data_IF_777359351313
#
_entry.id   IF_777359351313
#
_cell.length_a   1.000
_cell.length_b   1.000
_cell.length_c   1.000
_cell.angle_alpha   90.00
_cell.angle_beta   90.00
_cell.angle_gamma   90.00
#
_symmetry.space_group_name_H-M   'P 1'
#
loop_
_entity.id
_entity.type
_entity.pdbx_description
1 polymer ?
#
# COMPACT_ATOMS: atom_id res chain seq x y z
N UNK A 1 -17.92 56.59 18.82
CA UNK A 1 -17.12 55.39 18.92
C UNK A 1 -17.91 54.52 17.61
N UNK A 2 -17.69 53.80 17.12
CA UNK A 2 -18.46 53.19 16.20
C UNK A 2 -18.40 51.47 16.33
N UNK A 3 -18.94 51.01 17.01
CA UNK A 3 -19.16 49.81 17.36
C UNK A 3 -19.72 49.06 16.06
N UNK A 4 -18.61 47.78 15.37
CA UNK A 4 -18.95 47.31 14.33
C UNK A 4 -19.72 46.00 15.14
N UNK A 5 -20.98 45.42 14.97
CA UNK A 5 -21.40 44.33 15.44
C UNK A 5 -21.02 44.05 16.64
N UNK A 6 -20.99 44.95 17.98
CA UNK A 6 -20.97 44.87 18.82
C UNK A 6 -19.58 44.70 19.42
N UNK A 7 -18.09 44.60 18.89
CA UNK A 7 -17.15 44.66 19.21
C UNK A 7 -16.42 46.49 19.86
N UNK A 8 -15.67 46.04 20.50
CA UNK A 8 -15.02 47.75 21.07
C UNK A 8 -13.88 47.87 20.02
N UNK A 9 -12.94 48.59 20.17
CA UNK A 9 -11.92 49.33 19.27
C UNK A 9 -11.40 48.15 19.61
N UNK A 10 -10.67 47.58 20.44
CA UNK A 10 -9.47 46.79 21.04
C UNK A 10 -9.78 45.52 20.07
N UNK A 11 -10.98 45.08 20.02
CA UNK A 11 -11.75 43.44 19.38
C UNK A 11 -11.41 43.82 17.75
N UNK A 12 -11.97 45.27 17.51
CA UNK A 12 -11.77 45.71 15.83
C UNK A 12 -10.46 45.34 15.68
N UNK A 13 -9.73 45.75 15.92
CA UNK A 13 -7.92 45.54 15.95
C UNK A 13 -7.37 43.99 15.78
N UNK A 14 -7.82 43.56 16.60
CA UNK A 14 -7.71 41.89 16.26
C UNK A 14 -7.90 41.41 15.55
N UNK A 15 -9.17 41.46 15.30
CA UNK A 15 -10.26 40.84 14.17
C UNK A 15 -9.33 41.82 12.48
N UNK A 16 -8.80 42.62 12.70
CA UNK A 16 -7.98 43.34 11.40
C UNK A 16 -7.14 42.76 11.36
N UNK A 17 -6.34 42.45 12.59
CA UNK A 17 -4.91 41.95 12.14
C UNK A 17 -5.09 40.60 12.06
N UNK A 18 -6.06 39.59 12.38
CA UNK A 18 -5.55 38.23 11.99
C UNK A 18 -6.22 38.07 10.44
N UNK A 19 -7.49 38.64 10.24
CA UNK A 19 -7.47 38.99 8.85
C UNK A 19 -6.36 39.33 8.10
N UNK A 20 -5.72 40.48 8.03
CA UNK A 20 -4.55 40.59 7.27
C UNK A 20 -3.51 39.44 7.43
N UNK A 21 -3.05 38.64 8.70
CA UNK A 21 -2.21 37.43 8.07
C UNK A 21 -2.79 36.49 7.40
N UNK A 22 -4.23 35.99 7.32
CA UNK A 22 -4.94 34.84 6.57
C UNK A 22 -5.11 35.96 4.71
N UNK A 23 -4.89 37.05 4.97
CA UNK A 23 -4.88 37.59 3.44
C UNK A 23 -3.44 37.67 3.03
N UNK A 24 -2.71 37.47 3.51
CA UNK A 24 -1.42 37.79 3.54
C UNK A 24 -0.51 36.02 2.86
N UNK A 25 -1.00 35.19 3.76
CA UNK A 25 -0.55 33.90 3.65
C UNK A 25 -1.28 33.45 2.00
N UNK A 26 -2.81 33.79 2.15
CA UNK A 26 -3.21 33.93 0.63
C UNK A 26 -2.37 34.58 -0.31
N UNK A 27 -2.08 35.58 -0.13
CA UNK A 27 -1.17 36.46 -1.31
C UNK A 27 -0.03 35.76 -1.53
N UNK A 28 0.72 35.19 -0.71
CA UNK A 28 1.94 34.57 -0.74
C UNK A 28 2.21 33.96 -1.71
N UNK A 29 0.68 32.84 -1.75
CA UNK A 29 0.46 31.09 -2.20
C UNK A 29 -0.16 31.66 -3.69
N UNK A 30 -1.03 32.43 -3.36
CA UNK A 30 -1.57 32.64 -4.85
C UNK A 30 -0.68 33.76 -6.12
N UNK A 31 0.25 34.59 -5.51
CA UNK A 31 1.20 35.96 -6.13
C UNK A 31 2.25 35.22 -6.16
N UNK A 32 2.91 34.67 -5.35
CA UNK A 32 4.45 34.32 -5.12
C UNK A 32 5.15 35.19 -5.44
N UNK A 33 4.64 37.15 -5.61
CA UNK A 33 5.87 37.80 -5.59
C UNK A 33 6.77 37.95 -3.87
N UNK A 34 8.02 39.07 -4.25
CA UNK A 34 8.26 39.48 -3.01
C UNK A 34 7.96 39.89 -1.91
N UNK A 35 7.94 39.86 -0.84
CA UNK A 35 7.36 40.29 0.69
C UNK A 35 7.56 41.96 0.41
N UNK A 36 6.49 42.77 0.11
CA UNK A 36 6.60 43.86 -0.15
C UNK A 36 5.38 44.26 0.92
N UNK A 37 5.60 45.31 2.18
CA UNK A 37 4.61 45.46 2.93
C UNK A 37 3.37 46.45 2.42
N UNK A 38 2.51 45.66 2.18
CA UNK A 38 0.79 45.72 1.42
C UNK A 38 0.37 45.91 2.20
N UNK A 39 -0.85 47.02 2.11
CA UNK A 39 -2.24 46.90 2.83
C UNK A 39 -2.73 45.87 2.27
N UNK A 40 -4.02 45.07 3.52
CA UNK A 40 -4.34 44.37 2.92
C UNK A 40 -5.69 43.97 1.97
N UNK A 41 -6.21 45.79 1.27
CA UNK A 41 -6.92 46.16 0.75
C UNK A 41 -6.10 45.81 -0.69
N UNK A 42 -5.03 46.23 -0.88
CA UNK A 42 -3.43 46.49 -1.91
C UNK A 42 -3.66 44.81 -2.51
N UNK A 43 -3.25 43.60 -1.30
CA UNK A 43 -3.65 42.08 -1.67
C UNK A 43 -4.31 41.75 -2.01
N UNK A 44 -5.92 42.03 -1.29
CA UNK A 44 -6.98 41.60 -2.02
C UNK A 44 -7.58 42.10 -3.38
N UNK A 45 -6.70 43.42 -3.87
CA UNK A 45 -7.40 43.83 -5.18
C UNK A 45 -6.07 43.38 -6.28
N UNK A 46 -5.25 43.10 -5.93
CA UNK A 46 -4.27 42.15 -6.66
C UNK A 46 -4.81 40.88 -6.66
N UNK A 47 -5.28 40.28 -5.99
CA UNK A 47 -5.85 38.42 -5.37
C UNK A 47 -6.90 38.75 -6.42
N UNK A 48 -7.55 39.88 -6.30
CA UNK A 48 -9.11 39.64 -7.66
C UNK A 48 -8.44 40.15 -8.87
N UNK A 49 -7.62 40.65 -9.41
CA UNK A 49 -7.06 40.69 -10.64
C UNK A 49 -6.66 39.52 -11.17
N UNK A 50 -5.96 38.75 -10.39
CA UNK A 50 -5.41 37.17 -10.98
C UNK A 50 -6.21 36.93 -11.22
N UNK A 51 -7.25 36.48 -10.43
CA UNK A 51 -8.52 35.59 -10.24
C UNK A 51 -9.39 35.86 -11.76
N UNK A 52 -9.29 37.35 -11.57
CA UNK A 52 -10.17 37.18 -13.36
C UNK A 52 -9.45 37.48 -14.47
N UNK A 53 -8.43 37.49 -14.45
CA UNK A 53 -7.36 37.36 -15.65
C UNK A 53 -7.49 35.62 -15.67
N UNK A 54 -7.70 34.59 -14.80
CA UNK A 54 -7.30 33.58 -14.57
C UNK A 54 -8.66 33.19 -15.03
N UNK A 55 -10.16 33.68 -14.87
CA UNK A 55 -11.36 33.06 -15.31
C UNK A 55 -11.74 33.43 -16.85
N UNK A 56 -11.08 34.72 -17.71
CA UNK A 56 -10.83 35.18 -18.95
C UNK A 56 -10.40 34.09 -19.53
N UNK A 57 -8.99 33.88 -19.40
CA UNK A 57 -7.71 32.53 -19.80
C UNK A 57 -9.12 31.52 -19.77
N UNK A 58 -9.40 30.82 -18.85
CA UNK A 58 -10.57 29.82 -18.89
C UNK A 58 -11.74 29.80 -19.94
N UNK A 59 -12.45 30.77 -20.20
CA UNK A 59 -13.51 31.01 -21.09
C UNK A 59 -12.83 31.33 -22.41
N UNK A 60 -11.44 31.04 -22.41
CA UNK A 60 -10.85 31.24 -24.00
C UNK A 60 -10.49 30.06 -24.31
N UNK A 61 -10.16 29.31 -23.44
CA UNK A 61 -10.10 28.17 -23.74
C UNK A 61 -10.73 27.22 -24.92
N UNK A 62 -10.46 26.48 -25.96
CA UNK A 62 -11.64 25.67 -26.67
C UNK A 62 -11.34 24.26 -26.39
N UNK A 63 -12.94 23.82 -26.09
CA UNK A 63 -13.31 22.67 -25.10
C UNK A 63 -12.45 21.40 -25.61
N UNK A 64 -12.11 21.39 -27.01
CA UNK A 64 -12.09 20.05 -27.76
C UNK A 64 -10.37 19.64 -27.05
N UNK A 65 -9.37 20.80 -27.02
CA UNK A 65 -7.46 21.01 -26.22
C UNK A 65 -8.03 20.49 -24.85
N UNK A 66 -8.33 21.04 -24.33
CA UNK A 66 -9.19 21.05 -22.62
C UNK A 66 -9.58 19.39 -22.56
N UNK A 67 -10.36 19.12 -22.72
CA UNK A 67 -10.77 17.68 -23.17
C UNK A 67 -9.66 16.59 -23.53
N UNK A 68 -8.86 16.74 -24.49
CA UNK A 68 -7.49 15.94 -25.00
C UNK A 68 -6.85 16.21 -23.40
N UNK A 69 -6.59 17.20 -22.87
CA UNK A 69 -5.83 17.44 -22.20
C UNK A 69 -6.17 16.13 -20.81
N UNK A 70 -7.31 16.84 -20.34
CA UNK A 70 -8.05 16.18 -19.21
C UNK A 70 -8.36 14.57 -19.43
N UNK A 71 -7.73 13.69 -21.05
CA UNK A 71 -8.00 12.80 -20.94
C UNK A 71 -6.79 12.08 -20.87
N UNK A 72 -5.62 12.48 -21.30
CA UNK A 72 -4.21 12.65 -21.69
C UNK A 72 -3.73 12.37 -19.90
N UNK A 73 -4.37 13.32 -18.90
CA UNK A 73 -3.90 13.32 -17.80
C UNK A 73 -4.55 12.53 -16.75
N UNK A 74 -5.88 11.89 -17.15
CA UNK A 74 -6.44 10.37 -16.54
C UNK A 74 -5.99 9.28 -17.37
N UNK A 75 -5.27 9.47 -18.26
CA UNK A 75 -4.37 8.31 -19.26
C UNK A 75 -3.28 7.87 -17.90
N UNK A 76 -2.56 8.42 -17.61
CA UNK A 76 -0.91 9.02 -16.94
C UNK A 76 -1.59 8.90 -15.80
N UNK A 77 -2.31 9.43 -14.79
CA UNK A 77 -2.70 8.58 -13.85
C UNK A 77 -2.95 8.15 -13.25
N UNK A 78 -3.48 6.97 -14.61
CA UNK A 78 -3.83 5.57 -14.39
C UNK A 78 -2.48 4.73 -14.89
N UNK A 79 -1.85 5.10 -15.55
CA UNK A 79 -0.46 4.17 -15.43
C UNK A 79 0.37 4.51 -14.67
N UNK A 80 0.28 5.76 -13.58
CA UNK A 80 0.78 5.73 -12.30
C UNK A 80 0.46 4.97 -11.34
N UNK A 81 -1.02 4.79 -11.29
CA UNK A 81 -1.33 4.13 -10.22
C UNK A 81 -1.08 2.59 -10.33
N UNK A 82 -0.68 2.26 -12.00
CA UNK A 82 -0.44 0.14 -12.13
C UNK A 82 1.10 0.13 -12.05
N UNK A 83 1.81 1.31 -12.01
CA UNK A 83 2.84 1.33 -11.92
C UNK A 83 3.48 1.02 -10.81
N UNK A 84 2.83 1.95 -9.74
CA UNK A 84 3.07 2.10 -8.54
C UNK A 84 2.70 0.96 -7.74
N UNK A 85 1.22 0.04 -8.34
CA UNK A 85 0.99 -1.34 -7.39
C UNK A 85 2.26 -2.44 -8.12
N UNK A 86 2.64 -2.55 -9.41
CA UNK A 86 3.53 -2.99 -9.57
C UNK A 86 4.68 -3.44 -8.98
N UNK A 87 5.35 -1.55 -8.83
CA UNK A 87 6.19 -1.59 -7.97
C UNK A 87 6.15 -2.21 -6.34
N UNK A 88 4.96 -1.76 -6.10
CA UNK A 88 4.82 -2.31 -4.34
C UNK A 88 4.69 -4.02 -4.64
N UNK A 89 4.19 -4.85 -5.42
CA UNK A 89 4.18 -5.73 -5.79
C UNK A 89 5.40 -6.54 -5.83
N UNK A 90 6.47 -5.99 -6.43
CA UNK A 90 7.97 -6.04 -6.95
C UNK A 90 8.56 -6.56 -5.59
N UNK A 91 8.70 -4.96 -4.55
CA UNK A 91 8.93 -4.96 -3.73
C UNK A 91 9.05 -5.83 -2.49
N UNK A 92 8.02 -5.69 -2.71
CA UNK A 92 7.17 -7.61 -1.64
C UNK A 92 7.80 -8.83 -2.02
N UNK A 93 7.83 -8.80 -3.12
CA UNK A 93 8.60 -10.41 -3.82
C UNK A 93 10.11 -9.84 -3.38
N UNK A 94 10.56 -9.10 -3.61
CA UNK A 94 11.96 -9.11 -2.94
C UNK A 94 12.41 -9.02 -2.10
N UNK A 95 11.34 -8.63 -0.94
CA UNK A 95 11.89 -8.85 0.37
C UNK A 95 11.46 -10.02 1.11
N UNK A 96 10.39 -10.67 0.07
CA UNK A 96 10.13 -12.32 0.46
C UNK A 96 11.29 -13.23 0.05
N UNK A 97 11.93 -12.93 -1.02
CA UNK A 97 13.23 -13.60 -1.66
C UNK A 97 14.32 -13.44 -0.53
N UNK A 98 14.80 -11.98 -0.11
CA UNK A 98 15.98 -11.39 0.78
C UNK A 98 15.44 -12.13 2.06
N UNK A 99 14.60 -12.31 2.70
CA UNK A 99 14.07 -13.26 4.34
C UNK A 99 14.71 -14.82 4.01
N UNK A 100 14.09 -15.34 2.78
CA UNK A 100 14.56 -16.67 2.47
C UNK A 100 15.58 -16.98 2.31
N UNK A 101 16.87 -16.47 1.55
CA UNK A 101 18.03 -16.20 1.57
C UNK A 101 18.95 -16.08 2.79
N UNK A 102 18.56 -15.13 3.46
CA UNK A 102 18.78 -15.00 4.86
C UNK A 102 18.63 -16.01 5.98
N UNK A 103 17.58 -17.16 5.82
CA UNK A 103 17.25 -18.12 6.28
C UNK A 103 17.76 -19.00 5.63
N UNK A 104 18.15 -19.19 4.68
CA UNK A 104 18.96 -20.57 3.89
C UNK A 104 20.67 -20.17 4.51
N UNK A 105 21.22 -19.08 4.44
CA UNK A 105 22.22 -18.78 4.61
C UNK A 105 23.07 -19.01 6.60
N UNK A 106 21.40 -18.53 7.59
CA UNK A 106 21.37 -18.58 8.54
C UNK A 106 22.60 -19.68 8.75
N UNK A 107 22.68 -20.00 10.14
CA UNK A 107 23.88 -21.32 10.79
C UNK A 107 22.46 -22.06 10.81
N UNK A 108 22.68 -23.32 11.43
CA UNK A 108 21.72 -24.42 11.48
C UNK A 108 21.34 -23.88 13.12
N UNK A 109 20.36 -23.90 13.68
CA UNK A 109 19.96 -23.93 14.92
C UNK A 109 20.74 -25.10 15.87
N UNK A 110 21.62 -24.86 16.52
CA UNK A 110 22.00 -25.58 17.11
C UNK A 110 20.90 -26.13 18.20
N UNK A 111 20.47 -27.67 18.52
CA UNK A 111 19.65 -28.48 18.92
C UNK A 111 20.51 -28.22 20.42
N UNK A 112 20.19 -27.26 21.54
CA UNK A 112 20.69 -27.24 22.96
C UNK A 112 19.27 -27.77 23.93
N UNK A 113 19.81 -28.46 24.60
CA UNK A 113 18.79 -28.80 25.45
C UNK A 113 18.75 -30.37 25.68
N UNK A 114 18.13 -31.02 26.06
CA UNK A 114 17.58 -32.48 26.23
C UNK A 114 17.53 -33.14 24.63
N UNK A 115 18.21 -34.22 24.41
CA UNK A 115 18.48 -34.85 23.35
C UNK A 115 17.08 -35.51 23.03
N UNK A 116 16.61 -35.35 21.76
CA UNK A 116 15.64 -36.02 21.19
C UNK A 116 15.19 -37.34 21.35
N UNK A 117 14.96 -38.09 22.61
CA UNK A 117 14.49 -39.49 22.50
C UNK A 117 13.71 -39.57 21.20
N UNK A 118 14.36 -40.99 20.43
CA UNK A 118 13.72 -41.85 19.07
C UNK A 118 12.41 -42.59 20.25
N UNK A 119 10.89 -42.25 19.29
CA UNK A 119 10.02 -43.18 19.59
C UNK A 119 9.97 -44.39 19.28
N UNK A 120 9.16 -44.72 20.12
CA UNK A 120 9.38 -46.40 19.98
C UNK A 120 9.32 -47.10 18.47
N UNK A 121 9.93 -47.93 17.80
CA UNK A 121 9.26 -48.32 16.37
C UNK A 121 8.08 -48.97 16.36
N UNK A 122 7.14 -49.02 15.92
CA UNK A 122 6.09 -49.64 15.64
C UNK A 122 6.39 -50.93 15.50
N UNK A 123 5.50 -52.05 16.16
CA UNK A 123 5.85 -53.29 15.93
C UNK A 123 5.47 -53.79 14.50
N UNK A 124 6.77 -54.34 13.99
CA UNK A 124 6.96 -54.89 12.92
C UNK A 124 5.66 -55.99 12.20
N UNK A 125 4.95 -55.79 11.49
CA UNK A 125 3.80 -56.78 11.21
C UNK A 125 4.56 -57.79 10.10
N UNK A 126 5.10 -58.20 10.40
CA UNK A 126 5.39 -59.61 9.51
C UNK A 126 4.04 -60.23 9.08
N UNK A 127 4.40 -59.80 7.19
CA UNK A 127 3.16 -60.52 7.09
C UNK A 127 2.93 -62.29 6.69
N UNK A 128 2.16 -62.39 7.10
CA UNK A 128 1.72 -64.58 7.27
C UNK A 128 2.77 -64.46 5.71
N UNK A 129 3.91 -65.67 6.12
CA UNK A 129 4.33 -66.00 4.65
C UNK A 129 2.68 -66.89 3.78
N UNK A 130 1.87 -66.26 3.20
CA UNK A 130 0.70 -67.25 2.89
C UNK A 130 1.25 -68.47 1.71
N UNK A 131 2.40 -68.22 1.53
CA UNK A 131 3.22 -69.43 0.60
C UNK A 131 3.26 -70.67 1.03
N UNK A 132 3.28 -70.65 2.78
CA UNK A 132 3.57 -71.58 3.72
C UNK A 132 1.96 -72.26 3.29
N UNK A 133 1.09 -71.74 3.59
CA UNK A 133 -0.42 -71.95 3.55
C UNK A 133 -0.87 -72.97 2.64
N UNK A 134 -0.41 -71.96 1.11
CA UNK A 134 -0.33 -72.85 0.01
C UNK A 134 -0.07 -73.53 -0.54
N UNK A 135 1.38 -73.73 0.23
CA UNK A 135 2.16 -75.48 -0.10
C UNK A 135 1.91 -76.53 0.62
N UNK A 136 1.19 -76.47 2.04
CA UNK A 136 0.64 -76.85 2.93
C UNK A 136 -0.59 -77.42 1.96
N UNK A 137 -1.36 -76.82 1.84
CA UNK A 137 -3.05 -77.22 0.68
C UNK A 137 -2.79 -77.39 -0.47
N UNK A 138 -2.02 -77.63 -1.20
CA UNK A 138 -1.09 -78.38 -1.93
C UNK A 138 -1.42 -79.81 -1.69
N UNK A 139 0.19 -80.02 -0.65
CA UNK A 139 0.28 -80.79 -0.19
C UNK A 139 -0.75 -81.78 0.29
N UNK A 140 -2.09 -81.46 0.61
CA UNK A 140 -2.88 -82.47 1.76
C UNK A 140 -4.10 -82.52 0.08
N UNK A 141 -3.88 -81.55 -0.70
CA UNK A 141 -4.50 -82.24 -2.30
C UNK A 141 -3.97 -83.52 -2.50
N UNK A 142 -2.41 -83.36 -2.88
CA UNK A 142 -1.78 -84.45 -3.46
C UNK A 142 -1.92 -85.72 -2.37
N UNK A 143 -1.87 -85.64 -0.95
CA UNK A 143 -2.31 -87.13 0.29
C UNK A 143 -3.76 -87.04 -0.45
N UNK A 144 -5.00 -86.01 -0.63
CA UNK A 144 -6.29 -87.08 -0.76
C UNK A 144 -6.01 -87.76 -1.96
N UNK A 145 -5.53 -87.40 -3.26
CA UNK A 145 -5.37 -88.47 -4.45
C UNK A 145 -4.94 -89.04 -4.01
N UNK A 146 -3.86 -89.56 -3.02
CA UNK A 146 -3.07 -90.62 -3.18
C UNK A 146 -4.25 -92.01 -2.31
N UNK A 147 -5.16 -91.43 -1.85
CA UNK A 147 -5.77 -92.73 -0.80
C UNK A 147 -7.14 -92.98 -1.12
N UNK A 148 -7.73 -91.98 -2.34
CA UNK A 148 -8.77 -92.69 -3.44
C UNK A 148 -8.70 -93.32 -3.91
#
# INVERSE_FOLDING_TARGET
DFLFAGYNSEQQKLVLNDLHEIITEVYRDTIRKSDTPLSSIQMLYEIEVKLTDLLEILQTLPEDEVNEVKQAKEIEHRQQIKEDKKNQQRLYQEERIQKALERAKAAPKKQTGRRLMTRSQPPVIHKSDDGKLDAKAKEMKELAFLFE
#
